data_IF_680304415582
#
_entry.id   IF_680304415582
#
_cell.length_a   1.000
_cell.length_b   1.000
_cell.length_c   1.000
_cell.angle_alpha   90.00
_cell.angle_beta   90.00
_cell.angle_gamma   90.00
#
_symmetry.space_group_name_H-M   'P 1'
#
loop_
_entity.id
_entity.type
_entity.pdbx_description
1 polymer ?
#
# COMPACT_ATOMS: atom_id res chain seq x y z
N UNK A 1 -16.96 11.23 -11.74
CA UNK A 1 -15.92 11.48 -11.08
C UNK A 1 -16.08 11.17 -9.68
N UNK A 2 -15.26 10.64 -9.35
CA UNK A 2 -15.44 9.70 -7.86
C UNK A 2 -15.77 10.84 -6.62
N UNK A 3 -16.75 10.57 -5.80
CA UNK A 3 -17.04 11.50 -4.93
C UNK A 3 -15.96 11.88 -4.36
N UNK A 4 -15.27 12.72 -4.01
CA UNK A 4 -13.82 13.31 -2.97
C UNK A 4 -13.98 13.88 -1.91
N UNK A 5 -15.91 13.77 -1.29
CA UNK A 5 -16.10 13.81 0.39
C UNK A 5 -15.93 12.40 0.80
N UNK A 6 -16.17 10.94 0.22
CA UNK A 6 -16.07 10.40 1.05
C UNK A 6 -14.57 9.58 0.53
N UNK A 7 -13.21 9.63 0.02
CA UNK A 7 -12.50 9.42 -0.62
C UNK A 7 -11.09 9.41 0.68
N UNK A 8 -10.64 8.51 0.76
CA UNK A 8 -9.38 8.14 2.29
C UNK A 8 -8.27 7.76 1.31
N UNK A 9 -7.10 8.20 1.88
CA UNK A 9 -5.86 7.48 1.19
C UNK A 9 -4.99 6.77 2.64
N UNK A 10 -4.52 5.87 2.32
CA UNK A 10 -4.06 4.99 3.35
C UNK A 10 -2.29 4.79 2.98
N UNK A 11 -1.50 5.94 3.11
CA UNK A 11 0.13 5.24 3.25
C UNK A 11 0.83 4.66 4.06
N UNK A 12 1.59 3.00 3.75
CA UNK A 12 1.95 2.56 4.77
C UNK A 12 3.76 2.77 4.79
N UNK A 13 4.12 3.81 5.83
CA UNK A 13 5.59 3.73 6.04
C UNK A 13 5.83 3.41 6.80
N UNK A 14 5.47 2.07 7.73
CA UNK A 14 6.03 1.63 9.03
C UNK A 14 7.06 0.74 8.70
N UNK A 15 7.24 0.53 7.05
CA UNK A 15 8.59 -0.42 7.21
C UNK A 15 9.96 -0.28 7.38
N UNK A 16 10.89 -1.41 7.44
CA UNK A 16 12.35 -1.16 8.18
C UNK A 16 12.83 -1.30 6.74
N UNK A 17 12.68 -1.72 5.65
CA UNK A 17 13.60 -1.09 4.69
C UNK A 17 15.11 -2.09 4.40
N UNK A 18 15.33 -3.40 5.45
CA UNK A 18 16.72 -3.88 6.02
C UNK A 18 17.32 -4.11 4.80
N UNK A 19 16.66 -4.24 3.37
CA UNK A 19 17.18 -5.14 2.44
C UNK A 19 18.25 -3.47 1.67
N UNK A 20 17.77 -2.70 1.50
CA UNK A 20 18.55 -1.75 1.13
C UNK A 20 19.81 -0.25 2.24
N UNK A 21 19.27 -0.88 3.68
CA UNK A 21 20.27 -0.32 4.38
C UNK A 21 21.55 -0.04 4.49
N UNK A 22 22.34 -0.87 3.98
CA UNK A 22 24.03 -0.66 3.27
C UNK A 22 24.05 0.28 2.53
N UNK A 23 23.00 -0.28 1.20
CA UNK A 23 23.14 1.26 0.53
C UNK A 23 22.88 2.43 0.73
N UNK A 24 22.01 2.52 1.66
CA UNK A 24 21.21 4.15 2.28
C UNK A 24 22.61 4.37 3.11
N UNK A 25 22.89 3.57 4.01
CA UNK A 25 23.88 3.69 4.96
C UNK A 25 25.49 4.41 4.29
N UNK A 26 25.87 3.93 3.08
CA UNK A 26 27.07 4.57 2.36
C UNK A 26 26.63 5.97 1.83
N UNK A 27 25.34 5.82 1.59
CA UNK A 27 24.65 7.39 0.50
C UNK A 27 24.75 8.54 1.87
N UNK A 28 24.07 8.04 3.41
CA UNK A 28 23.82 9.19 4.13
C UNK A 28 24.75 9.30 5.65
N UNK A 29 25.44 8.51 5.35
CA UNK A 29 26.48 8.09 6.42
C UNK A 29 25.67 7.22 7.61
N UNK A 30 24.39 6.95 7.55
CA UNK A 30 23.76 6.78 8.88
C UNK A 30 22.72 5.71 8.26
N UNK A 31 22.09 5.03 8.87
CA UNK A 31 20.97 3.92 9.09
C UNK A 31 19.86 4.84 8.78
N UNK A 32 19.03 4.58 7.66
CA UNK A 32 17.39 5.29 7.69
C UNK A 32 16.73 4.55 6.82
N UNK A 33 15.18 4.50 7.31
CA UNK A 33 14.67 3.20 6.55
C UNK A 33 14.25 3.72 5.02
N UNK A 34 13.90 3.35 4.23
CA UNK A 34 14.16 3.40 2.80
C UNK A 34 12.97 4.85 2.10
N UNK A 35 11.66 4.16 3.05
CA UNK A 35 10.90 5.63 2.63
C UNK A 35 10.91 6.48 3.09
N UNK A 36 11.96 6.92 4.15
CA UNK A 36 12.71 7.90 4.38
C UNK A 36 13.79 8.74 3.75
N UNK A 37 13.97 8.12 2.99
CA UNK A 37 15.49 8.44 2.08
C UNK A 37 15.13 9.38 0.31
N UNK A 38 16.30 10.11 0.25
CA UNK A 38 15.95 10.41 -1.09
C UNK A 38 16.95 9.74 -1.93
N UNK A 39 16.63 8.65 -2.53
CA UNK A 39 16.87 7.90 -3.21
C UNK A 39 17.42 8.56 -4.76
N UNK A 40 16.55 9.01 -5.01
CA UNK A 40 16.27 9.94 -6.47
C UNK A 40 16.09 11.45 -5.98
N UNK A 41 16.71 12.47 -6.68
CA UNK A 41 16.70 13.43 -6.37
C UNK A 41 17.07 14.19 -4.80
N UNK A 42 15.80 15.51 -3.98
CA UNK A 42 16.38 15.68 -2.68
C UNK A 42 15.32 15.50 -1.85
N UNK A 43 14.26 14.82 -1.96
CA UNK A 43 12.81 14.37 -1.54
C UNK A 43 13.02 12.67 -0.86
N UNK A 44 12.68 12.28 0.43
CA UNK A 44 12.37 11.26 0.48
C UNK A 44 11.33 10.13 -0.42
N UNK A 45 11.55 9.45 -0.36
CA UNK A 45 10.21 8.49 -1.19
C UNK A 45 8.94 8.35 -0.87
N UNK A 46 8.75 8.92 0.84
CA UNK A 46 7.60 9.05 1.67
C UNK A 46 7.15 10.02 0.70
N UNK A 47 8.03 11.36 0.84
CA UNK A 47 7.97 12.83 0.51
C UNK A 47 7.20 12.48 -1.29
N UNK A 48 8.10 11.95 -2.00
CA UNK A 48 7.51 11.47 -3.74
C UNK A 48 6.04 11.22 -3.71
N UNK A 49 5.75 9.81 -2.44
CA UNK A 49 4.39 9.01 -2.69
C UNK A 49 3.09 10.28 -2.30
N UNK A 50 3.39 10.92 -1.16
CA UNK A 50 2.46 11.63 -0.93
C UNK A 50 2.40 13.17 -1.57
N UNK A 51 3.24 13.80 -2.43
CA UNK A 51 3.15 14.53 -3.25
C UNK A 51 2.42 14.29 -4.28
N UNK A 52 2.50 12.74 -4.67
CA UNK A 52 1.73 12.13 -5.72
C UNK A 52 -0.06 11.89 -5.41
N UNK A 53 -0.14 10.96 -4.37
CA UNK A 53 -1.88 11.26 -4.18
C UNK A 53 -2.30 12.34 -3.86
N UNK A 54 -1.55 13.54 -3.19
CA UNK A 54 -2.35 14.71 -2.61
C UNK A 54 -2.45 15.44 -3.78
N UNK A 55 -2.38 14.89 -5.45
CA UNK A 55 -2.97 15.61 -6.40
C UNK A 55 -4.46 14.81 -6.82
N UNK A 56 -4.91 13.51 -6.15
CA UNK A 56 -6.43 13.09 -6.01
C UNK A 56 -6.85 12.92 -4.91
N UNK A 57 -6.35 12.70 -3.36
CA UNK A 57 -6.62 12.90 -2.31
C UNK A 57 -6.25 13.99 -1.55
N UNK A 58 -7.53 14.70 -0.74
CA UNK A 58 -6.96 15.81 0.14
C UNK A 58 -6.20 15.62 1.10
N UNK A 59 -5.14 15.98 1.43
CA UNK A 59 -4.42 16.05 2.99
C UNK A 59 -4.96 15.58 3.85
N UNK A 60 -6.16 16.20 4.09
CA UNK A 60 -6.89 15.94 5.67
C UNK A 60 -7.35 14.51 5.34
N UNK A 61 -7.90 13.83 4.10
CA UNK A 61 -8.18 12.46 4.11
C UNK A 61 -7.27 11.53 3.83
N UNK A 62 -5.91 11.66 4.07
CA UNK A 62 -4.71 10.72 3.89
C UNK A 62 -4.16 10.46 5.02
N UNK A 63 -3.86 9.15 5.68
CA UNK A 63 -3.39 8.67 6.98
C UNK A 63 -2.40 7.88 6.67
N UNK A 64 -1.35 8.62 7.29
CA UNK A 64 -0.17 8.53 6.81
C UNK A 64 0.10 7.16 8.25
N UNK A 65 0.70 5.74 8.05
CA UNK A 65 0.79 4.60 9.02
C UNK A 65 2.50 4.47 9.25
N UNK A 66 2.87 5.21 10.48
CA UNK A 66 4.65 5.18 10.52
C UNK A 66 4.94 4.10 12.17
N UNK A 67 6.25 3.86 12.41
CA UNK A 67 6.62 2.99 13.11
C UNK A 67 7.14 4.12 13.96
N UNK A 68 6.80 3.77 15.36
CA UNK A 68 6.76 4.98 16.95
C UNK A 68 8.20 5.43 16.43
N UNK A 69 9.50 3.99 16.56
CA UNK A 69 11.05 4.41 15.86
C UNK A 69 11.20 5.50 15.07
N UNK A 70 10.43 5.63 13.86
CA UNK A 70 10.47 6.64 12.48
C UNK A 70 10.27 8.12 12.70
N UNK A 71 9.18 8.20 14.07
CA UNK A 71 9.36 9.76 14.21
C UNK A 71 10.15 10.70 13.93
N UNK A 72 11.26 10.14 14.26
CA UNK A 72 12.44 11.36 14.05
C UNK A 72 12.70 11.82 13.09
N UNK A 73 12.31 11.14 11.67
CA UNK A 73 12.14 10.94 10.43
C UNK A 73 11.24 12.42 10.07
N UNK A 74 10.02 12.29 10.39
CA UNK A 74 8.75 12.58 9.96
C UNK A 74 8.90 14.20 9.61
N UNK A 75 9.27 15.19 10.82
CA UNK A 75 9.47 16.84 10.40
C UNK A 75 9.67 17.10 9.21
N UNK A 76 11.20 16.18 8.61
CA UNK A 76 11.31 16.70 7.01
C UNK A 76 10.54 16.12 6.23
N UNK A 77 9.81 15.44 6.47
CA UNK A 77 8.66 15.42 5.04
C UNK A 77 7.37 15.61 5.09
N UNK A 78 7.01 16.29 6.58
CA UNK A 78 5.46 16.78 6.72
C UNK A 78 4.97 17.82 7.05
N UNK A 79 6.42 18.95 6.65
CA UNK A 79 6.92 20.44 6.64
C UNK A 79 5.90 20.77 6.44
N UNK A 80 4.67 21.32 6.19
CA UNK A 80 3.30 22.08 6.04
C UNK A 80 2.14 20.96 6.11
N UNK A 81 2.21 20.14 7.34
CA UNK A 81 0.98 18.92 7.13
C UNK A 81 0.53 18.93 8.59
N UNK A 82 -0.70 18.79 8.86
CA UNK A 82 -1.30 18.60 10.23
C UNK A 82 -0.63 17.00 10.88
N UNK A 83 -0.14 17.36 12.26
CA UNK A 83 0.33 16.20 12.91
C UNK A 83 -0.48 15.07 12.94
N UNK A 84 -2.00 15.11 12.80
CA UNK A 84 -3.10 14.21 13.01
C UNK A 84 -3.08 13.48 11.84
N UNK A 85 -2.99 13.16 10.99
CA UNK A 85 -2.55 12.56 9.76
C UNK A 85 -1.86 11.45 10.27
N UNK A 86 -0.65 11.26 11.19
CA UNK A 86 0.12 10.18 11.06
C UNK A 86 -0.51 8.79 12.33
N UNK A 87 -0.51 8.09 11.94
CA UNK A 87 -1.03 7.08 12.97
C UNK A 87 0.40 6.15 13.39
N UNK A 88 0.98 6.08 14.54
CA UNK A 88 2.12 5.27 15.09
C UNK A 88 1.86 3.88 15.32
N UNK A 89 2.60 3.39 14.70
CA UNK A 89 2.66 1.43 15.41
C UNK A 89 3.49 1.28 16.25
N UNK A 90 3.74 0.75 17.56
CA UNK A 90 3.90 0.78 17.94
C UNK A 90 5.35 -0.43 18.11
N UNK A 91 5.25 -1.45 17.25
CA UNK A 91 5.68 -2.43 16.97
C UNK A 91 5.68 -2.57 15.56
N UNK A 92 6.20 -3.19 14.62
CA UNK A 92 5.81 -3.91 13.57
C UNK A 92 5.43 -5.92 13.70
N UNK A 93 4.01 -5.29 12.87
CA UNK A 93 3.19 -6.54 13.27
C UNK A 93 2.98 -7.11 11.81
N UNK A 94 3.75 -6.74 10.78
CA UNK A 94 3.93 -6.81 9.40
C UNK A 94 2.78 -5.70 8.45
N UNK A 95 2.11 -6.23 7.86
CA UNK A 95 1.37 -5.10 7.00
C UNK A 95 -0.25 -5.09 7.30
N UNK A 96 -0.56 -6.13 7.95
CA UNK A 96 -2.31 -6.52 8.12
C UNK A 96 -2.60 -5.40 9.35
N UNK A 97 -1.58 -5.17 10.28
CA UNK A 97 -2.10 -4.82 11.64
C UNK A 97 -2.12 -3.32 11.26
N UNK A 98 -1.53 -2.98 10.73
CA UNK A 98 -0.83 -1.29 10.03
C UNK A 98 -1.97 -0.34 9.49
N UNK A 99 -2.57 -1.35 8.05
CA UNK A 99 -3.46 -1.52 6.96
C UNK A 99 -5.06 -1.33 8.07
N UNK A 100 -5.09 -2.51 9.07
CA UNK A 100 -6.21 -2.35 9.87
C UNK A 100 -6.47 -0.99 10.77
N UNK A 101 -5.22 -0.70 11.27
CA UNK A 101 -5.11 0.35 12.33
C UNK A 101 -6.04 1.78 11.73
N UNK A 102 -5.33 2.16 10.13
CA UNK A 102 -5.58 3.20 9.47
C UNK A 102 -7.55 3.03 8.92
N UNK A 103 -7.77 1.85 8.30
CA UNK A 103 -8.88 1.43 7.95
C UNK A 103 -10.25 1.62 9.14
N UNK A 104 -9.58 1.32 10.41
CA UNK A 104 -10.43 1.52 11.71
C UNK A 104 -10.67 3.03 12.19
N UNK A 105 -9.31 3.27 11.94
CA UNK A 105 -9.79 5.33 11.76
C UNK A 105 -10.81 6.06 11.23
N UNK A 106 -10.16 5.60 9.85
CA UNK A 106 -11.57 5.74 8.96
C UNK A 106 -12.38 5.85 9.21
N UNK A 107 -13.15 4.11 8.87
CA UNK A 107 -14.16 3.67 9.32
C UNK A 107 -15.41 4.55 10.31
N UNK A 108 -14.66 4.59 11.49
CA UNK A 108 -15.30 5.45 12.51
C UNK A 108 -15.62 6.81 12.07
N UNK A 109 -14.72 7.55 11.38
CA UNK A 109 -15.00 8.74 10.62
C UNK A 109 -15.76 8.61 9.70
N UNK A 110 -15.76 7.87 8.82
CA UNK A 110 -16.52 7.72 7.33
C UNK A 110 -16.97 6.41 6.79
N UNK A 111 -17.59 5.86 7.47
CA UNK A 111 -18.33 4.50 7.11
C UNK A 111 -18.74 4.31 5.74
N UNK A 112 -18.66 5.35 4.92
CA UNK A 112 -19.12 5.21 3.82
C UNK A 112 -18.02 5.63 2.53
N UNK A 113 -16.93 5.76 2.98
CA UNK A 113 -15.02 5.46 2.67
C UNK A 113 -14.81 4.74 1.66
N UNK A 114 -14.67 5.07 0.59
CA UNK A 114 -13.92 4.42 -0.29
C UNK A 114 -12.31 4.56 -0.12
N UNK A 115 -11.16 3.68 0.06
CA UNK A 115 -10.10 3.80 0.38
C UNK A 115 -9.25 3.54 -0.65
N UNK A 116 -8.05 4.41 -0.74
CA UNK A 116 -6.52 3.54 -1.87
C UNK A 116 -5.75 3.98 -1.19
N UNK A 117 -5.46 2.05 -0.89
CA UNK A 117 -3.87 2.16 -0.09
C UNK A 117 -2.86 2.08 -0.89
N UNK A 118 -1.58 2.98 -0.29
CA UNK A 118 -0.28 3.11 -1.15
C UNK A 118 0.88 2.84 -0.15
N UNK A 119 2.04 1.83 -0.78
CA UNK A 119 3.18 1.53 -0.29
C UNK A 119 3.95 3.04 -0.67
N UNK A 120 5.05 3.59 0.30
CA UNK A 120 5.44 4.81 0.68
C UNK A 120 6.58 4.71 -0.04
N UNK A 121 7.36 3.57 -0.39
CA UNK A 121 8.41 3.14 -0.78
C UNK A 121 8.70 2.61 -2.17
N UNK A 122 7.62 2.23 -3.42
CA UNK A 122 7.83 2.19 -4.66
C UNK A 122 8.09 3.16 -5.32
N UNK A 123 9.47 3.32 -6.59
CA UNK A 123 9.33 4.14 -7.39
C UNK A 123 8.05 4.02 -8.12
N UNK A 124 7.70 5.02 -9.22
CA UNK A 124 6.94 5.30 -10.33
C UNK A 124 7.14 6.65 -11.11
N UNK A 125 7.50 6.09 -12.37
CA UNK A 125 8.29 7.04 -13.26
C UNK A 125 6.72 8.11 -13.88
N UNK A 126 5.81 7.34 -14.77
CA UNK A 126 4.78 8.01 -15.22
C UNK A 126 3.71 8.34 -14.35
N UNK A 127 3.93 9.35 -13.53
CA UNK A 127 2.93 9.52 -12.02
C UNK A 127 1.38 9.78 -12.12
N UNK A 128 1.49 10.48 -13.71
CA UNK A 128 -0.10 11.16 -13.94
C UNK A 128 -0.84 10.23 -14.51
N UNK A 129 0.33 9.06 -15.41
CA UNK A 129 -0.70 7.85 -16.10
C UNK A 129 -1.31 7.03 -14.83
N UNK A 130 0.06 6.67 -13.95
CA UNK A 130 -0.50 5.72 -12.99
C UNK A 130 -1.82 6.59 -11.95
N UNK A 131 -1.49 7.40 -11.33
CA UNK A 131 -2.97 8.47 -10.89
C UNK A 131 -4.25 8.31 -12.17
N UNK A 132 -4.05 8.19 -12.88
CA UNK A 132 -5.73 7.47 -13.62
C UNK A 132 -5.60 6.29 -13.15
N UNK A 133 -5.30 5.41 -13.56
CA UNK A 133 -5.45 4.02 -13.19
C UNK A 133 -5.74 3.86 -11.48
N UNK A 134 -5.15 5.17 -10.75
CA UNK A 134 -5.95 4.74 -9.36
C UNK A 134 -7.38 5.00 -9.43
N UNK A 135 -7.56 6.40 -9.85
CA UNK A 135 -9.00 7.02 -10.05
C UNK A 135 -10.10 6.06 -10.78
N UNK A 136 -9.41 5.55 -11.64
CA UNK A 136 -10.33 4.02 -12.21
C UNK A 136 -10.62 3.06 -11.30
N UNK A 137 -9.46 2.56 -10.61
CA UNK A 137 -9.51 1.45 -9.43
C UNK A 137 -10.60 2.39 -8.31
N UNK A 138 -10.87 3.24 -7.61
CA UNK A 138 -11.07 4.03 -6.66
C UNK A 138 -12.54 4.35 -7.58
N UNK A 139 -13.07 4.91 -8.62
CA UNK A 139 -14.51 4.57 -9.13
C UNK A 139 -15.12 3.87 -9.46
N UNK A 140 -14.14 2.43 -9.77
CA UNK A 140 -14.64 0.71 -9.84
C UNK A 140 -15.13 0.34 -8.33
N UNK A 141 -14.79 0.75 -7.47
CA UNK A 141 -14.94 0.39 -6.11
C UNK A 141 -15.72 0.96 -5.63
N UNK A 142 -16.37 2.33 -6.18
CA UNK A 142 -17.70 2.84 -5.77
C UNK A 142 -18.70 2.33 -6.35
N UNK A 143 -18.49 1.98 -7.11
CA UNK A 143 -19.84 1.19 -7.82
C UNK A 143 -20.05 -0.33 -7.74
N UNK A 144 -19.03 -0.72 -7.39
CA UNK A 144 -18.72 -2.04 -7.08
C UNK A 144 -18.28 -2.34 -6.18
N UNK A 145 -19.06 -2.21 -4.58
CA UNK A 145 -18.69 -2.11 -3.32
C UNK A 145 -18.30 -3.76 -2.77
N UNK A 146 -18.51 -4.30 -3.02
CA UNK A 146 -18.06 -6.06 -2.61
C UNK A 146 -16.68 -6.16 -3.20
N UNK A 147 -15.83 -5.64 -3.91
CA UNK A 147 -14.84 -6.30 -4.23
C UNK A 147 -13.53 -4.77 -3.89
N UNK A 148 -12.37 -5.47 -4.10
CA UNK A 148 -11.18 -4.91 -3.77
C UNK A 148 -10.38 -4.77 -4.60
N UNK A 149 -10.26 -4.01 -5.91
CA UNK A 149 -9.08 -3.46 -7.13
C UNK A 149 -7.95 -3.36 -6.69
N UNK A 150 -7.27 -4.58 -7.49
CA UNK A 150 -5.80 -4.59 -7.17
C UNK A 150 -5.47 -3.55 -8.55
N UNK A 151 -4.42 -2.97 -8.21
CA UNK A 151 -3.11 -2.57 -9.41
C UNK A 151 -1.86 -3.51 -9.59
N UNK A 152 -2.78 -4.26 -11.01
CA UNK A 152 -1.47 -5.29 -11.49
C UNK A 152 -0.56 -4.93 -12.42
N UNK A 153 1.23 -4.97 -12.15
CA UNK A 153 1.94 -4.37 -12.95
C UNK A 153 2.47 -5.54 -14.12
N UNK A 154 2.72 -5.05 -15.27
CA UNK A 154 3.07 -6.16 -16.21
C UNK A 154 4.74 -6.47 -15.96
N UNK A 155 5.05 -8.14 -15.58
CA UNK A 155 6.41 -8.20 -15.24
C UNK A 155 7.47 -8.05 -16.24
N UNK A 156 8.22 -7.29 -15.86
CA UNK A 156 9.49 -7.27 -17.06
C UNK A 156 10.52 -8.60 -16.83
N UNK A 157 10.58 -9.21 -15.56
CA UNK A 157 11.08 -10.49 -14.97
C UNK A 157 10.41 -11.50 -14.25
N UNK A 158 11.27 -12.64 -13.96
CA UNK A 158 10.19 -13.57 -12.88
C UNK A 158 11.08 -13.30 -11.48
N UNK A 159 10.39 -12.64 -10.49
CA UNK A 159 10.84 -11.75 -9.62
C UNK A 159 10.20 -12.68 -8.49
N UNK A 160 10.73 -13.76 -7.44
CA UNK A 160 10.30 -14.74 -6.88
C UNK A 160 9.73 -13.43 -5.23
N UNK A 161 10.63 -12.28 -5.05
CA UNK A 161 10.37 -11.31 -3.81
C UNK A 161 9.05 -10.66 -3.78
N UNK A 162 8.11 -10.86 -4.98
CA UNK A 162 6.28 -9.84 -5.21
C UNK A 162 5.55 -10.97 -4.87
N UNK A 163 4.30 -10.24 -4.91
CA UNK A 163 3.14 -11.19 -4.78
C UNK A 163 2.89 -11.25 -6.42
N UNK A 164 2.26 -12.20 -7.16
CA UNK A 164 1.49 -12.40 -8.53
C UNK A 164 0.12 -12.82 -8.18
N UNK A 165 -0.31 -12.21 -9.24
CA UNK A 165 -1.87 -12.09 -9.24
C UNK A 165 -2.02 -13.11 -11.01
N UNK A 166 -3.10 -14.14 -10.80
CA UNK A 166 -3.73 -14.82 -11.77
C UNK A 166 -4.56 -13.81 -12.83
N UNK A 167 -4.31 -13.36 -13.34
CA UNK A 167 -6.04 -12.69 -13.96
C UNK A 167 -6.54 -13.70 -14.81
N UNK A 168 -7.63 -13.74 -14.66
CA UNK A 168 -8.93 -14.30 -15.48
C UNK A 168 -9.15 -14.10 -16.86
N UNK A 169 -9.69 -14.78 -17.80
CA UNK A 169 -10.29 -14.83 -19.06
C UNK A 169 -11.22 -13.49 -18.78
N UNK A 170 -11.95 -13.60 -18.23
CA UNK A 170 -13.22 -12.96 -17.66
C UNK A 170 -13.22 -11.50 -16.81
N UNK A 171 -13.65 -10.10 -17.95
CA UNK A 171 -13.29 -9.30 -17.19
C UNK A 171 -14.84 -8.23 -17.24
N UNK A 172 -14.70 -7.19 -16.40
CA UNK A 172 -15.53 -5.91 -16.54
C UNK A 172 -15.41 -5.31 -17.31
N UNK A 173 -15.95 -4.45 -18.74
CA UNK A 173 -15.67 -2.98 -19.26
C UNK A 173 -16.25 -2.10 -17.93
N UNK A 174 -15.18 -1.00 -18.01
CA UNK A 174 -15.89 0.03 -17.01
C UNK A 174 -14.60 1.40 -17.79
N UNK A 175 -15.48 2.37 -17.84
CA UNK A 175 -15.07 3.58 -18.47
C UNK A 175 -13.58 3.14 -19.30
N UNK A 176 -13.80 2.14 -20.77
CA UNK A 176 -12.69 2.12 -21.82
C UNK A 176 -11.98 1.14 -21.16
N UNK A 177 -12.05 0.19 -19.79
CA UNK A 177 -10.38 -0.43 -19.61
C UNK A 177 -11.65 -1.53 -19.33
N UNK A 178 -10.57 -2.60 -19.19
CA UNK A 178 -10.93 -3.94 -18.45
C UNK A 178 -10.35 -4.38 -16.91
N UNK A 179 -11.77 -5.10 -16.51
CA UNK A 179 -11.08 -5.02 -14.69
C UNK A 179 -11.31 -6.79 -14.66
N UNK A 180 -10.32 -7.63 -14.57
CA UNK A 180 -10.08 -8.99 -14.66
C UNK A 180 -10.11 -9.27 -13.34
N UNK A 181 -11.07 -10.60 -13.19
CA UNK A 181 -11.53 -11.50 -12.08
C UNK A 181 -10.03 -11.67 -11.79
N UNK A 182 -10.12 -12.15 -10.10
CA UNK A 182 -8.59 -13.10 -10.05
C UNK A 182 -8.82 -14.59 -9.73
N UNK A 183 -8.33 -15.48 -10.45
CA UNK A 183 -8.31 -16.80 -10.10
C UNK A 183 -7.37 -16.56 -8.94
N UNK A 184 -6.08 -16.34 -8.72
CA UNK A 184 -5.33 -16.80 -7.67
C UNK A 184 -4.27 -15.46 -6.97
N UNK A 185 -4.01 -15.32 -6.01
CA UNK A 185 -2.91 -14.60 -5.95
C UNK A 185 -2.02 -15.33 -4.78
N UNK A 186 -0.60 -15.39 -5.59
CA UNK A 186 0.42 -15.90 -4.24
C UNK A 186 1.30 -15.05 -3.83
N UNK A 187 1.98 -14.67 -2.72
CA UNK A 187 2.35 -13.80 -2.11
C UNK A 187 4.04 -14.48 -1.92
N UNK A 188 5.53 -13.87 -3.00
CA UNK A 188 6.51 -14.55 -2.48
C UNK A 188 6.57 -15.83 -3.12
N UNK A 189 6.85 -16.39 -3.98
CA UNK A 189 6.50 -18.00 -4.38
C UNK A 189 7.99 -18.57 -5.21
N UNK A 190 8.38 -19.56 -4.49
CA UNK A 190 9.62 -19.67 -4.68
C UNK A 190 9.84 -19.11 -6.28
N UNK A 191 11.00 -19.92 -6.69
CA UNK A 191 11.65 -19.12 -7.91
C UNK A 191 10.96 -20.24 -9.16
N UNK A 192 11.17 -21.26 -9.14
CA UNK A 192 10.05 -21.80 -10.42
C UNK A 192 8.70 -21.78 -10.21
N UNK A 193 8.13 -21.14 -9.62
CA UNK A 193 6.85 -20.72 -9.54
C UNK A 193 6.85 -19.28 -10.01
N UNK A 194 7.77 -18.67 -9.84
CA UNK A 194 7.87 -17.35 -10.35
C UNK A 194 7.95 -17.17 -11.81
N UNK A 195 8.62 -18.22 -12.38
CA UNK A 195 9.16 -18.31 -13.64
C UNK A 195 8.04 -18.85 -14.71
N UNK A 196 7.35 -19.86 -13.80
CA UNK A 196 5.79 -20.43 -14.36
C UNK A 196 4.84 -19.27 -14.75
N UNK A 197 4.68 -18.27 -13.50
CA UNK A 197 3.69 -17.19 -13.44
C UNK A 197 4.15 -15.98 -14.51
N UNK A 198 5.15 -15.80 -14.80
CA UNK A 198 6.14 -14.93 -15.71
C UNK A 198 5.06 -15.31 -17.13
N UNK A 199 5.70 -16.87 -17.36
CA UNK A 199 5.18 -17.19 -18.67
C UNK A 199 4.02 -17.66 -18.70
N UNK A 200 3.27 -17.15 -18.00
CA UNK A 200 1.90 -17.42 -18.09
C UNK A 200 1.22 -15.93 -18.02
N UNK A 201 1.76 -14.83 -17.71
CA UNK A 201 1.20 -13.69 -18.40
C UNK A 201 0.89 -13.34 -16.93
N UNK A 202 1.16 -13.72 -15.50
CA UNK A 202 0.54 -13.16 -14.36
C UNK A 202 0.91 -11.65 -14.33
N UNK A 203 0.39 -11.01 -13.20
CA UNK A 203 0.85 -9.41 -12.70
C UNK A 203 1.65 -9.81 -11.57
N UNK A 204 2.23 -8.81 -11.57
CA UNK A 204 2.83 -8.16 -9.57
C UNK A 204 1.77 -7.33 -9.34
N UNK A 205 1.80 -7.37 -7.78
CA UNK A 205 1.21 -7.12 -7.15
C UNK A 205 1.93 -5.64 -6.75
N UNK A 206 1.45 -4.63 -6.97
CA UNK A 206 1.77 -3.51 -6.57
C UNK A 206 1.82 -3.01 -5.10
N UNK A 207 0.86 -3.43 -4.49
CA UNK A 207 -0.12 -3.19 -3.22
C UNK A 207 -0.42 -1.75 -2.94
N UNK A 208 -1.00 -1.78 -4.61
CA UNK A 208 -1.75 -0.64 -4.49
C UNK A 208 -3.60 -0.82 -4.83
N UNK A 209 -4.10 -0.74 -4.20
CA UNK A 209 -5.76 -1.31 -4.13
C UNK A 209 -6.40 0.35 -3.80
N UNK A 210 -7.86 -0.45 -4.34
CA UNK A 210 -8.91 0.39 -3.63
C UNK A 210 -10.28 -0.21 -3.28
N UNK A 211 -10.69 -0.11 -2.40
CA UNK A 211 -11.96 -0.38 -1.94
C UNK A 211 -12.96 0.09 -1.08
N UNK A 212 -14.33 -0.43 -1.03
CA UNK A 212 -14.82 0.30 -0.02
C UNK A 212 -14.16 0.10 1.52
N UNK A 213 -14.29 0.83 2.39
CA UNK A 213 -13.51 0.97 3.69
C UNK A 213 -14.64 -0.38 4.26
N UNK A 214 -15.72 -0.06 4.80
CA UNK A 214 -16.82 -1.57 5.18
C UNK A 214 -16.64 -2.54 4.68
N UNK A 215 -16.37 -3.03 3.38
CA UNK A 215 -15.82 -4.54 2.78
C UNK A 215 -14.40 -4.53 3.34
N UNK A 216 -13.43 -3.88 2.96
CA UNK A 216 -11.73 -4.58 4.06
C UNK A 216 -12.30 -4.80 5.29
N UNK A 217 -13.13 -3.65 5.98
CA UNK A 217 -13.42 -4.24 7.65
C UNK A 217 -14.70 -5.98 7.51
N UNK A 218 -15.10 -5.77 6.61
CA UNK A 218 -15.88 -7.07 6.64
C UNK A 218 -14.90 -8.43 6.50
N UNK A 219 -14.30 -8.22 5.60
CA UNK A 219 -12.73 -8.95 5.30
C UNK A 219 -12.19 -9.69 6.41
N UNK A 220 -11.73 -8.22 7.43
CA UNK A 220 -11.06 -8.86 8.30
C UNK A 220 -11.30 -9.34 9.21
N UNK A 221 -13.02 -8.66 9.27
CA UNK A 221 -13.58 -10.49 10.79
C UNK A 221 -13.68 -11.02 10.46
N UNK A 222 -13.76 -11.57 9.03
CA UNK A 222 -14.30 -12.74 8.44
C UNK A 222 -13.03 -13.81 8.44
N UNK A 223 -11.47 -13.45 7.83
CA UNK A 223 -9.63 -13.61 7.89
C UNK A 223 -9.16 -13.41 8.86
N UNK A 224 -9.31 -12.43 9.62
CA UNK A 224 -8.40 -11.62 10.13
C UNK A 224 -9.14 -11.84 11.30
N UNK A 225 -9.73 -12.37 12.23
CA UNK A 225 -10.48 -12.13 13.33
C UNK A 225 -10.14 -11.55 14.46
N UNK A 226 -8.69 -12.43 14.93
CA UNK A 226 -7.81 -11.53 15.73
C UNK A 226 -7.23 -10.05 15.84
N UNK A 227 -6.95 -10.06 14.75
CA UNK A 227 -6.63 -8.61 14.41
C UNK A 227 -7.82 -7.46 14.47
N UNK A 228 -9.11 -7.79 13.72
CA UNK A 228 -10.42 -6.66 14.29
C UNK A 228 -11.08 -7.01 15.44
N UNK A 229 -10.82 -7.88 16.49
CA UNK A 229 -11.34 -8.24 17.92
C UNK A 229 -10.63 -7.43 18.34
N UNK A 230 -8.96 -6.78 18.02
CA UNK A 230 -8.11 -6.41 19.04
C UNK A 230 -8.56 -4.46 19.08
N UNK A 231 -9.12 -4.50 17.98
CA UNK A 231 -9.89 -2.76 17.71
C UNK A 231 -11.13 -2.36 17.87
N UNK A 232 -11.88 -3.71 18.27
CA UNK A 232 -13.61 -3.50 18.85
C UNK A 232 -13.50 -1.99 19.72
N UNK A 233 -12.81 -1.43 20.20
CA UNK A 233 -13.11 -0.30 20.95
C UNK A 233 -12.89 1.09 20.29
N UNK A 234 -12.28 1.07 18.65
CA UNK A 234 -11.78 1.92 18.58
C UNK A 234 -12.78 3.19 18.33
N UNK A 235 -13.98 3.21 17.63
CA UNK A 235 -14.79 4.29 18.33
C UNK A 235 -15.05 4.86 19.15
N UNK A 236 -14.51 4.37 20.27
CA UNK A 236 -14.88 4.95 22.15
C UNK A 236 -13.49 5.27 22.21
N UNK A 237 -12.63 5.14 21.72
CA UNK A 237 -11.50 5.17 22.02
C UNK A 237 -10.84 6.17 20.79
N UNK A 238 -11.08 6.60 20.16
CA UNK A 238 -9.86 7.29 18.89
C UNK A 238 -10.05 8.68 18.99
N UNK A 239 -9.45 10.00 19.07
CA UNK A 239 -9.20 11.28 19.41
C UNK A 239 -9.56 11.70 20.95
N UNK A 240 -9.14 10.58 21.70
CA UNK A 240 -8.99 10.83 23.51
C UNK A 240 -7.63 10.26 24.01
N UNK A 241 -7.53 10.61 24.89
CA UNK A 241 -6.19 10.78 25.59
C UNK A 241 -5.74 9.32 25.48
N UNK A 242 -6.77 8.26 26.02
CA UNK A 242 -6.43 6.93 25.87
C UNK A 242 -5.60 6.22 24.57
N UNK A 243 -5.92 6.87 23.70
CA UNK A 243 -5.77 6.23 22.21
C UNK A 243 -4.38 5.37 21.87
N UNK A 244 -3.43 6.25 22.28
CA UNK A 244 -2.06 5.65 22.39
C UNK A 244 -1.61 4.69 23.28
N UNK A 245 -2.47 4.46 24.01
CA UNK A 245 -2.46 2.98 25.53
C UNK A 245 -3.61 1.97 24.58
N UNK A 246 -4.15 2.09 23.82
CA UNK A 246 -5.54 1.12 23.21
C UNK A 246 -4.84 0.88 22.16
N UNK A 247 -3.70 1.60 21.43
CA UNK A 247 -3.09 0.90 19.76
C UNK A 247 -1.92 0.27 20.29
N UNK A 248 -0.85 0.14 21.68
CA UNK A 248 -0.07 0.18 22.16
C UNK A 248 -0.31 -1.52 22.71
N UNK A 249 -2.16 -1.66 23.58
CA UNK A 249 -2.24 -2.51 23.80
C UNK A 249 -3.11 -3.63 22.57
N UNK A 250 -3.52 -3.12 21.91
CA UNK A 250 -4.03 -3.57 20.55
C UNK A 250 -2.70 -4.42 19.96
N UNK A 251 -1.34 -4.03 19.68
CA UNK A 251 -0.81 -4.49 18.80
C UNK A 251 0.17 -5.51 19.41
N UNK A 252 0.12 -5.47 21.22
CA UNK A 252 0.57 -6.07 21.91
C UNK A 252 0.00 -7.82 21.69
N UNK A 253 -1.14 -7.94 21.52
CA UNK A 253 -1.91 -8.82 21.27
C UNK A 253 -2.26 -9.34 20.35
N UNK A 254 -1.87 -8.48 19.53
CA UNK A 254 -2.72 -9.40 17.29
C UNK A 254 -0.97 -10.26 16.72
N UNK A 255 -1.15 -11.22 16.49
CA UNK A 255 0.03 -12.02 15.52
C UNK A 255 0.33 -11.11 13.88
N UNK A 256 1.30 -11.41 14.21
CA UNK A 256 2.16 -10.88 12.70
C UNK A 256 1.41 -11.41 11.46
N UNK A 257 0.84 -10.86 10.98
CA UNK A 257 0.49 -11.15 9.52
C UNK A 257 0.81 -9.90 8.72
N UNK A 258 0.81 -10.40 7.31
CA UNK A 258 1.20 -10.30 5.83
C UNK A 258 0.04 -10.14 5.22
N UNK A 259 -0.49 -8.55 5.12
CA UNK A 259 -2.03 -8.54 4.57
C UNK A 259 -1.82 -9.06 3.14
N UNK A 260 -1.28 -9.33 2.30
CA UNK A 260 -1.17 -10.02 1.04
C UNK A 260 -1.95 -11.36 1.39
N UNK A 261 -0.29 -11.98 2.20
CA UNK A 261 -0.33 -13.49 2.53
C UNK A 261 -2.07 -13.58 2.98
N UNK A 262 -2.07 -13.33 4.36
CA UNK A 262 -3.04 -13.79 4.87
C UNK A 262 -4.47 -13.09 4.70
N UNK A 263 -4.49 -12.31 3.58
CA UNK A 263 -5.86 -11.80 3.36
C UNK A 263 -6.06 -11.66 1.72
N UNK A 264 -5.39 -11.15 1.00
CA UNK A 264 -5.47 -11.53 -0.44
C UNK A 264 -5.18 -12.79 -0.83
N UNK A 265 -4.72 -13.47 -0.56
CA UNK A 265 -4.70 -15.12 -0.90
C UNK A 265 -6.02 -15.87 -0.91
N UNK A 266 -6.64 -15.35 0.08
CA UNK A 266 -7.90 -16.26 0.81
C UNK A 266 -9.07 -15.72 0.35
N UNK A 267 -8.96 -14.57 -0.71
CA UNK A 267 -10.14 -13.86 -1.04
C UNK A 267 -10.47 -13.56 -2.74
N UNK A 268 -9.38 -14.65 -3.15
CA UNK A 268 -9.57 -14.00 -4.99
C UNK A 268 -10.72 -14.13 -5.61
N UNK A 269 -12.33 -14.58 -5.13
CA UNK A 269 -13.25 -14.34 -5.87
C UNK A 269 -13.96 -12.92 -5.37
N UNK A 270 -13.30 -12.09 -3.89
CA UNK A 270 -13.79 -10.56 -4.04
C UNK A 270 -12.67 -9.65 -4.57
N UNK A 271 -11.80 -10.49 -5.03
CA UNK A 271 -10.85 -9.42 -6.33
C UNK A 271 -10.85 -9.18 -7.52
N UNK A 272 -10.79 -7.74 -8.01
CA UNK A 272 -10.43 -7.29 -9.22
C UNK A 272 -9.28 -7.39 -9.52
N UNK A 273 -8.15 -7.33 -10.85
CA UNK A 273 -7.08 -6.63 -11.18
C UNK A 273 -7.48 -5.95 -12.55
N UNK A 274 -6.99 -4.56 -12.45
CA UNK A 274 -6.68 -3.31 -13.58
C UNK A 274 -5.71 -3.72 -14.03
N UNK A 275 -5.27 -4.10 -15.06
CA UNK A 275 -3.78 -4.41 -15.74
C UNK A 275 -2.80 -2.40 -15.69
N UNK A 276 -1.57 -2.48 -15.38
CA UNK A 276 -1.32 -1.37 -15.67
C UNK A 276 -0.22 -1.39 -16.43
N UNK A 277 -0.25 -0.75 -17.72
CA UNK A 277 0.56 -0.82 -18.91
C UNK A 277 1.41 0.96 -18.96
N UNK A 278 2.54 1.08 -19.25
CA UNK A 278 2.92 1.99 -19.40
C UNK A 278 3.37 2.78 -18.73
N UNK A 279 3.81 2.33 -17.55
CA UNK A 279 4.41 3.13 -16.32
C UNK A 279 6.03 2.18 -16.00
N UNK A 280 6.66 3.14 -15.82
CA UNK A 280 7.89 2.36 -15.13
C UNK A 280 7.50 2.29 -13.13
N UNK A 281 7.23 0.84 -13.05
CA UNK A 281 7.02 0.66 -11.45
C UNK A 281 8.41 -0.38 -10.96
N UNK A 282 8.85 0.01 -10.48
CA UNK A 282 9.72 -1.25 -9.31
C UNK A 282 9.44 -0.39 -7.81
N UNK A 283 9.45 -1.73 -7.20
CA UNK A 283 9.78 -1.87 -5.41
C UNK A 283 10.48 -1.27 -4.88
N UNK A 284 11.90 -0.86 -5.76
CA UNK A 284 13.15 -1.50 -5.39
C UNK A 284 14.03 -1.58 -4.17
N UNK A 285 13.32 -3.03 -4.35
CA UNK A 285 13.68 -3.89 -3.11
C UNK A 285 15.41 -3.98 -2.93
N UNK A 286 16.14 -4.51 -3.98
CA UNK A 286 17.41 -4.05 -3.87
C UNK A 286 18.15 -2.96 -4.68
N UNK A 287 19.49 -3.36 -3.98
CA UNK A 287 20.72 -2.50 -4.92
C UNK A 287 20.75 -2.37 -6.31
N UNK A 288 20.67 -3.43 -6.47
CA UNK A 288 21.11 -3.48 -8.41
C UNK A 288 20.13 -3.15 -8.91
N UNK A 289 18.28 -3.59 -8.34
CA UNK A 289 17.39 -3.01 -9.00
C UNK A 289 17.22 -1.63 -8.84
N UNK A 290 17.76 -0.69 -8.02
CA UNK A 290 17.71 0.69 -7.85
C UNK A 290 19.05 1.03 -9.03
N UNK A 291 19.96 0.48 -9.41
CA UNK A 291 20.81 0.97 -9.72
C UNK A 291 20.85 0.94 -11.52
N UNK A 292 19.92 -0.31 -11.49
CA UNK A 292 19.57 -0.82 -13.08
C UNK A 292 18.13 0.55 -13.51
N UNK A 293 17.65 0.99 -12.54
CA UNK A 293 15.99 2.23 -12.62
C UNK A 293 16.96 3.35 -12.78
N UNK A 294 17.91 3.21 -12.01
CA UNK A 294 18.51 4.84 -12.08
C UNK A 294 19.28 5.28 -13.51
N UNK A 295 19.85 4.20 -13.97
CA UNK A 295 20.75 4.04 -14.82
C UNK A 295 19.89 4.52 -16.31
N UNK A 296 18.75 3.66 -16.31
CA UNK A 296 17.78 3.97 -16.93
C UNK A 296 17.04 5.39 -17.51
N UNK A 297 17.08 6.22 -16.44
CA UNK A 297 16.70 7.70 -16.28
C UNK A 297 18.08 8.51 -16.35
N UNK A 298 18.94 8.19 -16.75
CA UNK A 298 20.64 8.72 -17.03
C UNK A 298 20.70 9.98 -15.44
N UNK A 299 20.53 9.21 -14.64
CA UNK A 299 20.95 10.03 -13.19
C UNK A 299 22.02 9.43 -12.73
N UNK A 300 23.06 10.43 -12.63
CA UNK A 300 24.50 9.80 -11.84
C UNK A 300 24.51 9.28 -11.12
N UNK A 301 24.98 8.47 -10.11
CA UNK A 301 25.10 7.75 -8.81
C UNK A 301 25.65 8.80 -8.16
#
# INVERSE_FOLDING_TARGET
MANTNHLWGIVLAGGEGKRLQEFIRKRYGAERPKQYSAIIGKRSMLRHTLDRVEKIIPPKQLQIVAAHKHRKYLPEVLKEREKKAVLFIPENRESAASIYLALSHIYVRDPEAVVAIFPSDHFIGEEKRFLQYVELAISFSEEHPDYVVLLGIKPTEAIPDYGWIEPSKNFLHYQGNRFYRVISFNEKPDVESALQYFNKGWLWNSLVLAAKCETLVKMYRQHLESIFNAFKKANTTYGTDSEEDFIAKAFADIPSKNFSKSLLEEIPDSLFVLRVEGILWSDWGTKEQVLKDLDSFGVSH
#
